data_IF_564582937248
#
_entry.id   IF_564582937248
#
_cell.length_a   1.000
_cell.length_b   1.000
_cell.length_c   1.000
_cell.angle_alpha   90.00
_cell.angle_beta   90.00
_cell.angle_gamma   90.00
#
_symmetry.space_group_name_H-M   'P 1'
#
loop_
_entity.id
_entity.type
_entity.pdbx_description
1 polymer ?
#
# COMPACT_ATOMS: atom_id res chain seq x y z
N UNK A 1 8.59 4.97 2.40
CA UNK A 1 8.70 3.66 3.33
C UNK A 1 9.40 3.68 4.70
N UNK A 2 10.83 3.48 4.58
CA UNK A 2 11.73 3.30 5.41
C UNK A 2 11.47 4.22 6.71
N UNK A 3 11.05 5.66 6.54
CA UNK A 3 11.30 6.66 7.51
C UNK A 3 9.58 6.69 8.45
N UNK A 4 8.76 6.10 7.60
CA UNK A 4 7.54 5.65 7.95
C UNK A 4 7.30 4.34 9.36
N UNK A 5 7.99 3.17 8.61
CA UNK A 5 8.43 2.10 9.19
C UNK A 5 9.00 2.25 10.67
N UNK A 6 10.29 3.11 10.06
CA UNK A 6 11.24 3.72 11.99
C UNK A 6 9.80 4.20 12.59
N UNK A 7 9.59 5.13 12.42
CA UNK A 7 8.72 6.01 13.05
C UNK A 7 7.28 4.99 14.20
N UNK A 8 7.19 4.18 13.28
CA UNK A 8 6.68 3.02 13.78
C UNK A 8 6.99 2.14 14.83
N UNK A 9 8.33 1.98 15.04
CA UNK A 9 9.09 1.17 15.76
C UNK A 9 8.30 0.68 16.75
N UNK A 10 8.13 1.10 17.44
CA UNK A 10 8.02 1.08 19.22
C UNK A 10 6.66 0.03 19.29
N UNK A 11 5.90 0.43 18.14
CA UNK A 11 4.29 -0.01 17.72
C UNK A 11 4.53 -1.84 17.52
N UNK A 12 5.11 -1.55 16.10
CA UNK A 12 5.51 -2.35 15.68
C UNK A 12 6.27 -3.67 16.59
N UNK A 13 7.06 -2.78 17.72
CA UNK A 13 7.72 -4.16 18.92
C UNK A 13 7.12 -4.47 19.22
N UNK A 14 6.14 -3.75 20.22
CA UNK A 14 4.98 -4.42 21.12
C UNK A 14 4.04 -5.42 20.13
N UNK A 15 3.59 -5.41 18.73
CA UNK A 15 3.43 -6.57 18.23
C UNK A 15 3.66 -7.74 18.63
N UNK A 16 4.98 -7.27 17.82
CA UNK A 16 6.08 -8.77 17.59
C UNK A 16 6.40 -9.70 18.95
N UNK A 17 6.48 -8.61 20.35
CA UNK A 17 6.39 -9.51 21.47
C UNK A 17 5.60 -10.07 21.52
N UNK A 18 4.39 -9.46 21.75
CA UNK A 18 2.70 -10.12 22.11
C UNK A 18 2.52 -11.13 20.77
N UNK A 19 3.23 -11.35 19.60
CA UNK A 19 3.27 -12.41 18.28
C UNK A 19 3.86 -13.19 19.09
N UNK A 20 5.37 -13.33 19.73
CA UNK A 20 6.28 -14.26 20.25
C UNK A 20 5.42 -15.00 21.10
N UNK A 21 5.08 -14.01 22.29
CA UNK A 21 4.12 -14.66 23.41
C UNK A 21 3.04 -15.70 22.99
N UNK A 22 2.44 -15.17 22.32
CA UNK A 22 1.46 -15.76 21.20
C UNK A 22 1.82 -17.13 20.35
N UNK A 23 3.16 -17.13 20.29
CA UNK A 23 3.37 -18.13 19.28
C UNK A 23 4.13 -18.95 20.55
N UNK A 24 4.35 -18.65 21.48
CA UNK A 24 5.44 -20.03 23.49
C UNK A 24 3.80 -20.46 23.36
N UNK A 25 2.66 -19.95 23.73
CA UNK A 25 1.95 -20.74 24.07
C UNK A 25 0.81 -21.62 22.86
N UNK A 26 1.11 -21.55 21.62
CA UNK A 26 1.02 -22.21 20.65
C UNK A 26 1.89 -23.54 20.53
N UNK A 27 2.50 -23.29 21.28
CA UNK A 27 3.84 -24.64 21.67
C UNK A 27 3.74 -25.42 22.68
N UNK A 28 3.27 -24.53 23.75
CA UNK A 28 2.87 -25.49 24.99
C UNK A 28 0.96 -26.43 24.69
N UNK A 29 0.73 -25.81 24.03
CA UNK A 29 -0.33 -26.98 23.53
C UNK A 29 -0.50 -27.80 22.82
N UNK A 30 0.00 -28.45 22.16
CA UNK A 30 0.95 -29.88 21.91
C UNK A 30 1.89 -30.56 23.11
N UNK A 31 2.61 -29.71 23.93
CA UNK A 31 3.28 -30.12 25.30
C UNK A 31 2.30 -31.07 26.34
N UNK A 32 1.00 -30.49 26.39
CA UNK A 32 0.24 -30.67 27.07
C UNK A 32 -0.62 -31.78 26.86
N UNK A 33 -0.67 -31.97 25.66
CA UNK A 33 -1.53 -32.99 24.81
C UNK A 33 -0.34 -34.38 25.00
N UNK A 34 0.79 -33.98 24.59
CA UNK A 34 1.89 -35.52 25.09
C UNK A 34 1.64 -35.71 26.37
N UNK A 35 2.26 -34.36 27.01
CA UNK A 35 1.97 -35.06 28.64
C UNK A 35 0.63 -35.77 29.32
N UNK A 36 -0.51 -35.77 28.69
CA UNK A 36 -1.86 -36.04 29.00
C UNK A 36 -2.05 -37.49 28.16
N UNK A 37 -1.12 -37.84 27.20
CA UNK A 37 -0.82 -39.38 27.06
C UNK A 37 -0.09 -39.65 27.09
N UNK A 38 1.16 -39.69 27.82
CA UNK A 38 1.83 -40.24 28.23
C UNK A 38 2.01 -40.28 29.70
N UNK A 39 1.30 -39.72 30.46
CA UNK A 39 0.80 -39.87 31.93
C UNK A 39 -0.58 -39.65 32.64
N UNK A 40 -1.55 -40.19 31.95
CA UNK A 40 -2.66 -39.73 32.72
C UNK A 40 -2.88 -40.58 33.23
N UNK A 41 -3.10 -41.96 33.15
CA UNK A 41 -2.99 -43.45 34.13
C UNK A 41 -1.96 -43.82 35.10
N UNK A 42 -1.09 -42.38 35.43
CA UNK A 42 -0.32 -42.35 36.57
C UNK A 42 -0.73 -41.33 37.41
N UNK A 43 -1.38 -40.35 36.60
CA UNK A 43 -1.73 -38.98 37.56
C UNK A 43 -3.19 -39.21 37.94
N UNK A 44 -4.19 -40.25 37.32
CA UNK A 44 -5.44 -40.53 37.49
C UNK A 44 -6.20 -38.81 37.87
N UNK A 45 -7.69 -38.72 38.39
CA UNK A 45 -8.92 -37.58 38.28
C UNK A 45 -7.94 -36.48 38.84
N UNK A 46 -7.27 -36.43 39.65
CA UNK A 46 -6.89 -34.84 40.22
C UNK A 46 -5.66 -34.64 39.46
N UNK A 47 -4.58 -35.51 38.91
CA UNK A 47 -3.96 -34.74 37.77
C UNK A 47 -4.67 -34.12 36.38
N UNK A 48 -5.66 -34.78 36.14
CA UNK A 48 -6.61 -35.04 35.03
C UNK A 48 -7.13 -33.20 35.34
N UNK A 49 -7.68 -33.17 36.72
CA UNK A 49 -8.34 -31.67 37.03
C UNK A 49 -7.27 -30.34 36.52
N UNK A 50 -5.81 -30.67 37.14
CA UNK A 50 -4.83 -30.05 36.97
C UNK A 50 -4.44 -29.19 35.72
N UNK A 51 -4.25 -30.88 34.72
CA UNK A 51 -3.68 -30.61 33.55
C UNK A 51 -5.13 -29.67 32.33
N UNK A 52 -6.57 -29.84 32.86
CA UNK A 52 -7.62 -29.28 32.23
C UNK A 52 -7.39 -27.30 32.50
N UNK A 53 -7.21 -27.43 33.88
CA UNK A 53 -6.68 -25.78 34.48
C UNK A 53 -5.71 -25.33 33.41
N UNK A 54 -4.52 -26.11 33.46
CA UNK A 54 -3.15 -25.54 32.87
C UNK A 54 -3.13 -25.74 31.08
N UNK A 55 -4.72 -26.12 30.66
CA UNK A 55 -4.62 -26.13 29.34
C UNK A 55 -5.67 -24.95 29.09
N UNK A 56 -6.63 -24.82 30.24
CA UNK A 56 -7.60 -23.68 29.86
C UNK A 56 -6.95 -22.53 30.18
N UNK A 57 -5.97 -22.31 30.99
CA UNK A 57 -4.94 -20.92 31.23
C UNK A 57 -4.18 -20.49 30.02
N UNK A 58 -3.50 -22.14 29.05
CA UNK A 58 -2.71 -21.25 28.29
C UNK A 58 -3.90 -21.20 26.99
N UNK A 59 -4.81 -21.90 26.61
CA UNK A 59 -5.72 -21.17 25.80
C UNK A 59 -6.58 -20.00 26.34
N UNK A 60 -6.56 -19.20 27.56
CA UNK A 60 -6.54 -17.86 27.81
C UNK A 60 -5.49 -17.27 27.39
N UNK A 61 -4.41 -17.81 27.94
CA UNK A 61 -3.22 -16.63 27.58
C UNK A 61 -2.45 -16.48 26.18
N UNK A 62 -3.38 -16.98 25.55
CA UNK A 62 -2.88 -17.30 23.97
C UNK A 62 -3.83 -16.48 23.14
N UNK A 63 -5.33 -16.72 23.66
CA UNK A 63 -6.14 -15.80 23.34
C UNK A 63 -6.10 -14.03 23.53
N UNK A 64 -5.34 -13.79 24.65
CA UNK A 64 -5.22 -12.86 25.08
C UNK A 64 -4.06 -12.26 24.49
N UNK A 65 -2.48 -12.96 24.04
CA UNK A 65 -1.41 -12.63 23.29
C UNK A 65 -2.16 -12.23 22.31
N UNK A 66 -2.97 -12.86 21.45
CA UNK A 66 -3.42 -12.83 20.21
C UNK A 66 -4.26 -11.43 20.01
N UNK A 67 -5.17 -11.32 20.73
CA UNK A 67 -5.81 -10.18 20.72
C UNK A 67 -4.79 -9.00 21.01
N UNK A 68 -3.77 -9.09 21.91
CA UNK A 68 -3.03 -8.23 21.70
C UNK A 68 -2.24 -7.76 20.72
N UNK A 69 -1.65 -8.49 20.21
CA UNK A 69 -0.43 -8.78 19.06
C UNK A 69 -1.44 -8.07 17.62
N UNK A 70 -2.96 -8.44 17.39
CA UNK A 70 -3.89 -7.89 16.35
C UNK A 70 -4.00 -6.56 16.56
N UNK A 71 -3.99 -6.14 17.93
CA UNK A 71 -5.10 -4.92 18.30
C UNK A 71 -3.84 -3.94 17.51
N UNK A 72 -2.29 -4.33 18.35
CA UNK A 72 -1.28 -3.37 17.85
C UNK A 72 -1.01 -3.51 16.16
N UNK A 73 -1.47 -4.60 15.29
CA UNK A 73 -1.59 -4.89 13.86
C UNK A 73 -2.02 -3.24 12.66
N UNK A 74 -3.28 -3.02 14.02
CA UNK A 74 -4.51 -2.54 13.24
C UNK A 74 -3.49 -0.79 13.81
N UNK A 75 -3.25 -0.65 15.05
CA UNK A 75 -1.78 0.39 15.22
C UNK A 75 -1.07 0.60 14.48
N UNK A 76 -0.47 -0.20 13.83
CA UNK A 76 0.61 -0.06 12.62
C UNK A 76 -0.05 0.67 11.60
N UNK A 77 -0.72 0.10 11.33
CA UNK A 77 -2.14 0.71 10.15
C UNK A 77 -2.63 1.80 10.23
N UNK A 78 -3.18 2.32 11.23
CA UNK A 78 -3.58 3.46 11.72
C UNK A 78 -2.56 4.56 11.72
N UNK A 79 -0.79 4.05 12.25
CA UNK A 79 -0.08 5.25 12.49
C UNK A 79 0.23 5.60 10.94
N UNK A 80 0.10 4.13 9.82
CA UNK A 80 1.01 4.23 8.65
C UNK A 80 0.36 5.20 7.76
N UNK A 81 -1.26 5.14 7.99
CA UNK A 81 -2.37 6.09 7.00
C UNK A 81 -1.93 7.45 7.52
N UNK A 82 -1.78 7.79 9.20
CA UNK A 82 -1.95 9.40 9.67
C UNK A 82 -0.43 9.88 9.07
N UNK A 83 0.63 8.48 8.66
CA UNK A 83 1.77 9.11 8.71
C UNK A 83 2.06 9.70 7.18
N UNK A 84 1.39 8.65 6.17
CA UNK A 84 1.44 8.78 4.91
C UNK A 84 1.02 9.69 4.49
N UNK A 85 -0.63 10.00 5.10
CA UNK A 85 -1.55 11.45 4.14
C UNK A 85 -0.89 12.37 5.04
N UNK A 86 0.01 12.63 5.90
CA UNK A 86 0.25 14.24 6.41
C UNK A 86 1.31 14.38 5.98
N UNK A 87 1.96 13.72 5.18
CA UNK A 87 3.38 13.10 4.53
C UNK A 87 3.20 13.74 3.04
N UNK A 88 2.16 13.19 2.41
CA UNK A 88 1.57 13.67 1.04
C UNK A 88 0.57 14.86 1.08
N UNK A 89 0.23 15.02 2.17
CA UNK A 89 -1.13 16.53 2.12
C UNK A 89 0.47 17.94 2.21
N UNK A 90 1.55 17.63 2.60
CA UNK A 90 2.16 18.30 3.50
C UNK A 90 3.01 18.39 2.26
N UNK A 91 3.64 17.64 1.10
CA UNK A 91 4.58 17.15 -0.27
C UNK A 91 3.84 18.29 -1.16
N UNK A 92 2.33 17.70 -1.66
CA UNK A 92 1.39 18.11 -2.27
C UNK A 92 1.35 19.60 -2.42
N UNK A 93 0.88 20.16 -1.24
CA UNK A 93 0.73 21.41 -0.68
C UNK A 93 1.94 22.37 -1.06
N UNK A 94 2.90 21.90 -1.26
CA UNK A 94 4.44 22.61 -1.28
C UNK A 94 4.76 22.65 -2.61
N UNK A 95 4.09 22.26 -3.02
CA UNK A 95 4.33 21.90 -4.70
C UNK A 95 3.97 23.32 -5.17
N UNK A 96 5.07 23.90 -6.01
CA UNK A 96 4.42 25.08 -7.08
C UNK A 96 2.89 24.52 -8.16
N UNK A 97 2.88 26.22 -8.07
CA UNK A 97 0.81 25.86 -8.26
C UNK A 97 1.02 24.79 -9.76
N UNK A 98 1.97 25.66 -10.59
CA UNK A 98 1.84 24.88 -11.80
C UNK A 98 2.25 23.33 -12.08
N UNK A 99 3.07 23.11 -11.46
CA UNK A 99 3.27 21.42 -11.14
C UNK A 99 1.96 21.07 -10.38
N UNK A 100 1.34 21.58 -9.23
CA UNK A 100 0.13 21.02 -8.97
C UNK A 100 -0.74 20.72 -9.89
N UNK A 101 -0.91 21.35 -10.87
CA UNK A 101 -2.12 21.73 -11.94
C UNK A 101 -1.93 20.87 -13.08
N UNK A 102 -0.49 19.69 -13.01
CA UNK A 102 -0.22 18.96 -14.38
C UNK A 102 -1.38 17.69 -13.94
N UNK A 103 -2.04 17.45 -12.71
CA UNK A 103 -2.73 16.73 -12.02
C UNK A 103 -4.56 16.94 -11.79
N UNK A 104 -5.42 16.38 -12.32
CA UNK A 104 -6.55 16.28 -11.59
C UNK A 104 -6.56 16.40 -10.20
N UNK A 105 -7.35 17.45 -9.46
CA UNK A 105 -7.87 16.75 -8.30
C UNK A 105 -7.98 15.27 -7.62
N UNK A 106 -9.17 14.70 -8.70
CA UNK A 106 -9.32 13.44 -8.42
C UNK A 106 -7.93 12.24 -8.66
N UNK A 107 -7.22 12.93 -9.25
CA UNK A 107 -5.70 11.88 -9.23
C UNK A 107 -5.28 12.11 -7.97
N UNK A 108 -5.11 13.08 -7.15
CA UNK A 108 -4.64 13.53 -6.02
C UNK A 108 -5.30 12.37 -4.81
N UNK A 109 -6.16 12.83 -4.75
CA UNK A 109 -7.47 12.15 -4.49
C UNK A 109 -7.27 10.30 -4.04
N UNK A 110 -7.64 9.80 -5.37
CA UNK A 110 -6.98 8.24 -5.56
C UNK A 110 -5.60 7.64 -4.93
N UNK A 111 -4.84 8.77 -4.99
CA UNK A 111 -3.42 8.52 -4.18
C UNK A 111 -3.69 8.25 -2.66
N UNK A 112 -4.70 9.37 -1.92
CA UNK A 112 -5.03 9.39 -1.00
C UNK A 112 -5.92 8.37 -0.11
N UNK A 113 -6.33 7.60 -1.07
CA UNK A 113 -7.62 6.59 -0.71
C UNK A 113 -7.00 5.15 -1.30
N UNK A 114 -7.33 5.09 -2.72
CA UNK A 114 -6.71 3.77 -3.44
C UNK A 114 -4.87 3.48 -3.03
N UNK A 115 -4.40 4.33 -3.54
CA UNK A 115 -3.24 4.00 -3.73
C UNK A 115 -2.36 3.19 -2.35
N UNK A 116 -2.55 4.41 -1.15
CA UNK A 116 -2.55 4.44 0.35
C UNK A 116 -2.91 2.71 1.28
N UNK A 117 -4.39 2.43 0.37
CA UNK A 117 -5.32 1.35 0.60
C UNK A 117 -4.12 0.13 0.32
N UNK A 118 -3.40 -0.09 -0.73
CA UNK A 118 -3.32 -0.93 -1.91
C UNK A 118 -1.38 -1.01 -0.89
N UNK A 119 -1.04 -0.31 -1.00
CA UNK A 119 0.13 -0.47 -0.24
C UNK A 119 0.38 -0.69 0.86
N UNK A 120 -1.06 -0.54 2.55
CA UNK A 120 -1.18 -1.23 3.30
C UNK A 120 -1.36 -2.66 3.12
N UNK A 121 -2.22 -2.79 2.40
CA UNK A 121 -2.51 -4.11 2.63
C UNK A 121 -1.64 -5.31 1.55
N UNK A 122 -1.18 -4.47 0.79
CA UNK A 122 -0.25 -5.32 -0.36
C UNK A 122 1.27 -5.41 -0.15
N UNK A 123 1.11 -4.37 0.55
CA UNK A 123 2.89 -4.26 1.37
C UNK A 123 3.17 -4.35 2.22
N UNK A 124 2.67 -3.52 3.27
CA UNK A 124 3.38 -2.86 4.80
C UNK A 124 2.65 -4.54 5.58
N UNK A 125 1.28 -4.75 5.28
CA UNK A 125 0.99 -5.92 6.00
C UNK A 125 1.50 -7.05 5.58
N UNK A 126 1.64 -7.35 4.52
CA UNK A 126 1.91 -8.31 3.85
C UNK A 126 3.70 -8.84 4.67
N UNK A 127 4.61 -7.46 4.60
CA UNK A 127 5.51 -7.41 5.10
C UNK A 127 5.78 -7.72 6.68
N UNK A 128 4.94 -6.98 7.06
CA UNK A 128 4.90 -7.83 8.81
C UNK A 128 4.23 -8.90 8.74
N UNK A 129 3.57 -9.66 8.24
CA UNK A 129 3.01 -10.96 8.47
C UNK A 129 3.91 -12.07 7.64
N UNK A 130 5.05 -11.66 7.28
CA UNK A 130 6.46 -12.14 6.45
C UNK A 130 7.27 -12.40 7.89
N UNK A 131 7.64 -11.04 8.49
CA UNK A 131 8.27 -11.11 10.09
C UNK A 131 7.36 -11.85 10.72
N UNK A 132 6.40 -11.71 10.95
CA UNK A 132 5.81 -12.76 11.97
C UNK A 132 5.68 -14.18 11.71
N UNK A 133 5.61 -14.24 10.87
CA UNK A 133 5.34 -15.95 10.14
C UNK A 133 6.90 -16.52 10.26
N UNK A 134 7.76 -16.20 10.02
CA UNK A 134 9.36 -16.25 10.10
C UNK A 134 9.88 -16.53 11.28
N UNK A 135 9.38 -15.60 12.55
CA UNK A 135 9.50 -15.80 14.19
C UNK A 135 8.42 -16.92 14.26
N UNK A 136 7.64 -16.84 14.06
CA UNK A 136 6.61 -18.65 14.54
C UNK A 136 7.58 -19.61 14.04
N UNK A 137 7.99 -19.79 12.99
CA UNK A 137 8.73 -20.98 12.46
C UNK A 137 9.70 -21.19 12.74
N UNK A 138 10.80 -20.22 13.46
CA UNK A 138 11.86 -20.22 13.63
C UNK A 138 11.44 -20.96 15.46
N UNK A 139 10.66 -20.57 16.15
CA UNK A 139 9.78 -20.88 17.62
C UNK A 139 9.77 -22.34 17.30
N UNK A 140 8.66 -23.03 16.64
CA UNK A 140 8.10 -24.29 15.86
C UNK A 140 9.50 -24.87 15.74
N UNK A 141 10.03 -24.66 15.12
CA UNK A 141 11.14 -25.76 14.66
C UNK A 141 12.34 -25.82 15.91
N UNK A 142 12.59 -24.99 16.74
CA UNK A 142 13.29 -24.73 18.01
C UNK A 142 12.33 -25.92 18.79
N UNK A 143 11.43 -25.36 18.74
CA UNK A 143 9.97 -26.65 19.94
C UNK A 143 10.52 -27.69 19.55
N UNK A 144 10.33 -28.47 17.64
CA UNK A 144 10.46 -29.84 17.53
C UNK A 144 11.76 -30.66 17.54
N UNK A 145 12.92 -29.50 17.84
CA UNK A 145 14.51 -29.96 18.30
C UNK A 145 14.19 -30.44 19.69
N UNK A 146 13.35 -29.65 20.28
CA UNK A 146 13.72 -29.43 22.04
C UNK A 146 12.73 -30.37 22.72
N UNK A 147 11.45 -30.67 21.87
CA UNK A 147 10.41 -31.27 22.36
C UNK A 147 10.55 -32.79 22.36
N UNK A 148 10.66 -32.75 20.56
CA UNK A 148 9.92 -34.27 20.10
C UNK A 148 11.38 -34.63 19.63
N UNK A 149 12.03 -34.46 19.28
CA UNK A 149 13.44 -35.35 18.76
C UNK A 149 14.14 -34.93 17.26
N UNK A 150 15.54 -34.66 17.58
CA UNK A 150 16.34 -33.58 16.53
C UNK A 150 16.36 -34.12 14.76
N UNK A 151 16.05 -35.60 14.56
CA UNK A 151 15.82 -35.95 13.34
C UNK A 151 14.26 -35.47 12.73
N UNK A 152 13.42 -35.58 13.53
CA UNK A 152 12.34 -35.13 12.96
C UNK A 152 12.30 -33.40 12.96
N UNK A 153 12.80 -32.95 13.49
CA UNK A 153 13.13 -31.73 13.40
C UNK A 153 14.12 -31.03 12.04
N UNK A 154 14.97 -31.97 11.84
CA UNK A 154 15.41 -32.00 10.58
C UNK A 154 15.25 -32.20 9.06
N UNK A 155 14.41 -33.47 9.39
CA UNK A 155 13.50 -33.84 8.58
C UNK A 155 12.49 -33.16 7.57
N UNK A 156 11.94 -32.53 8.90
CA UNK A 156 10.71 -31.49 8.90
C UNK A 156 11.43 -29.87 7.91
N UNK A 157 12.57 -29.61 8.74
CA UNK A 157 12.94 -28.15 7.76
C UNK A 157 13.67 -28.44 6.45
N UNK A 158 14.26 -30.36 6.13
CA UNK A 158 14.88 -30.41 4.96
C UNK A 158 13.19 -30.39 3.91
N UNK A 159 12.79 -31.39 4.07
CA UNK A 159 11.56 -31.29 3.57
C UNK A 159 10.83 -29.82 3.16
N UNK A 160 10.56 -29.35 4.38
CA UNK A 160 9.81 -27.84 4.24
C UNK A 160 10.81 -27.19 3.08
N UNK A 161 12.24 -26.85 3.24
CA UNK A 161 12.81 -26.32 2.37
C UNK A 161 12.51 -26.57 1.09
N UNK A 162 12.70 -28.29 0.55
CA UNK A 162 12.20 -28.57 -0.53
C UNK A 162 10.83 -28.16 -1.26
N UNK A 163 9.97 -28.32 -0.02
CA UNK A 163 8.33 -27.59 -0.74
C UNK A 163 8.02 -26.19 -0.71
N UNK A 164 9.34 -25.34 -0.67
CA UNK A 164 9.31 -24.10 -1.01
C UNK A 164 9.73 -24.01 -2.44
N UNK A 165 10.49 -24.83 -2.92
CA UNK A 165 11.05 -24.73 -4.34
C UNK A 165 9.78 -25.37 -5.17
N UNK A 166 9.16 -26.11 -4.81
CA UNK A 166 8.22 -26.51 -6.17
C UNK A 166 6.61 -25.93 -6.47
N UNK A 167 6.54 -24.33 -5.53
CA UNK A 167 5.52 -23.88 -6.42
C UNK A 167 6.17 -22.13 -7.39
N UNK A 168 7.70 -22.04 -7.12
CA UNK A 168 8.47 -21.27 -7.73
C UNK A 168 8.88 -21.44 -8.99
N UNK A 169 8.31 -22.52 -9.98
CA UNK A 169 8.27 -23.36 -11.19
C UNK A 169 7.06 -23.03 -11.60
N UNK A 170 6.02 -22.66 -10.80
CA UNK A 170 4.71 -22.02 -10.88
C UNK A 170 4.50 -20.80 -10.95
N UNK A 171 5.30 -20.00 -10.30
CA UNK A 171 4.82 -18.36 -10.23
C UNK A 171 5.43 -17.29 -11.44
N UNK A 172 6.38 -18.07 -11.96
CA UNK A 172 6.33 -17.23 -13.50
C UNK A 172 5.61 -17.21 -14.50
N UNK A 173 5.14 -18.36 -14.48
CA UNK A 173 3.71 -18.48 -15.82
C UNK A 173 2.42 -17.95 -15.21
N UNK A 174 2.22 -18.35 -14.07
CA UNK A 174 1.23 -17.62 -13.47
C UNK A 174 1.44 -15.77 -13.18
N UNK A 175 2.46 -15.23 -13.33
CA UNK A 175 2.15 -13.97 -13.35
C UNK A 175 1.82 -13.36 -14.74
N UNK A 176 2.86 -14.19 -15.59
CA UNK A 176 2.83 -13.69 -17.26
C UNK A 176 1.34 -13.87 -17.44
N UNK A 177 0.52 -15.15 -17.27
CA UNK A 177 -1.28 -15.22 -16.98
C UNK A 177 -2.08 -13.85 -16.42
N UNK A 178 -1.47 -14.04 -15.26
CA UNK A 178 -2.13 -12.69 -14.44
C UNK A 178 -1.79 -11.21 -15.49
N UNK A 179 -0.46 -11.22 -15.94
CA UNK A 179 -0.30 -9.94 -16.97
C UNK A 179 -1.32 -9.94 -17.97
N UNK A 180 -1.16 -10.84 -18.60
CA UNK A 180 -2.35 -11.18 -19.85
C UNK A 180 -3.92 -10.40 -19.26
N UNK A 181 -3.84 -11.35 -18.08
CA UNK A 181 -5.49 -10.96 -17.62
C UNK A 181 -5.62 -9.42 -17.37
N UNK A 182 -4.56 -8.99 -16.86
CA UNK A 182 -4.55 -7.07 -16.51
C UNK A 182 -4.84 -6.21 -18.04
N UNK A 183 -3.91 -6.75 -18.62
CA UNK A 183 -3.90 -5.78 -20.09
C UNK A 183 -5.43 -6.45 -21.05
N UNK A 184 -6.44 -7.60 -21.00
CA UNK A 184 -7.60 -8.02 -21.40
C UNK A 184 -8.09 -6.97 -20.61
N UNK A 185 -8.11 -6.66 -19.42
CA UNK A 185 -9.02 -5.82 -18.48
C UNK A 185 -9.61 -4.60 -18.86
N UNK A 186 -7.50 -4.26 -19.11
CA UNK A 186 -7.49 -2.45 -19.55
C UNK A 186 -8.08 -1.95 -20.45
N UNK A 187 -7.93 -2.98 -21.99
CA UNK A 187 -8.91 -3.27 -23.54
C UNK A 187 -10.17 -3.10 -22.74
N UNK A 188 -10.71 -3.70 -21.99
CA UNK A 188 -12.17 -3.69 -21.54
C UNK A 188 -12.61 -2.75 -21.38
N UNK A 189 -12.01 -1.82 -20.29
CA UNK A 189 -12.47 -0.74 -19.76
C UNK A 189 -12.07 0.51 -20.55
N UNK A 190 -11.23 0.13 -21.86
CA UNK A 190 -10.83 1.13 -23.17
C UNK A 190 -12.47 1.28 -23.97
N UNK A 191 -12.62 -0.24 -24.02
CA UNK A 191 -13.74 0.02 -25.05
C UNK A 191 -15.14 0.63 -24.31
N UNK A 192 -15.13 0.40 -23.35
CA UNK A 192 -16.67 0.47 -21.83
C UNK A 192 -16.45 2.39 -22.22
N UNK A 193 -14.96 3.06 -21.91
CA UNK A 193 -15.10 4.74 -21.93
C UNK A 193 -15.35 4.86 -23.33
N UNK A 194 -15.17 4.51 -24.52
CA UNK A 194 -15.01 4.49 -26.05
C UNK A 194 -16.31 4.82 -25.93
N UNK A 195 -17.47 3.38 -25.70
CA UNK A 195 -18.76 3.49 -25.72
C UNK A 195 -20.03 4.13 -25.18
N UNK A 196 -18.93 4.61 -24.21
CA UNK A 196 -19.77 5.48 -23.17
C UNK A 196 -19.53 7.14 -23.81
N UNK A 197 -18.89 7.56 -23.85
CA UNK A 197 -18.30 8.74 -24.51
C UNK A 197 -19.05 9.30 -25.71
N UNK A 198 -19.43 8.04 -26.34
CA UNK A 198 -19.95 8.12 -27.55
C UNK A 198 -21.73 8.08 -27.29
N UNK A 199 -22.16 7.97 -25.87
CA UNK A 199 -23.59 7.42 -25.85
C UNK A 199 -24.70 8.37 -26.46
N UNK A 200 -24.15 9.73 -27.02
CA UNK A 200 -25.00 10.91 -27.98
C UNK A 200 -25.10 9.57 -29.19
N UNK A 201 -24.39 9.15 -29.97
CA UNK A 201 -24.25 8.22 -30.75
C UNK A 201 -25.09 7.13 -31.00
N UNK A 202 -25.35 6.44 -29.71
CA UNK A 202 -26.29 5.14 -29.76
C UNK A 202 -27.95 5.41 -29.74
N UNK A 203 -28.08 5.02 -30.68
CA UNK A 203 -29.71 4.75 -31.04
C UNK A 203 -29.95 3.19 -31.67
N UNK A 204 -31.57 3.17 -31.78
CA UNK A 204 -32.15 1.91 -32.42
C UNK A 204 -31.27 1.32 -33.47
N UNK A 205 -30.60 2.27 -34.27
CA UNK A 205 -30.26 1.22 -35.58
C UNK A 205 -28.39 0.47 -35.19
N UNK A 206 -27.85 1.69 -34.29
CA UNK A 206 -26.48 1.00 -33.80
C UNK A 206 -26.40 0.24 -32.59
N UNK A 207 -27.23 0.43 -31.62
CA UNK A 207 -27.07 -0.49 -30.65
C UNK A 207 -27.09 -1.93 -30.76
N UNK A 208 -27.31 -2.52 -31.37
CA UNK A 208 -27.10 -4.18 -32.02
C UNK A 208 -25.89 -3.86 -32.07
N UNK A 209 -25.14 -3.43 -32.96
CA UNK A 209 -23.33 -3.21 -33.37
C UNK A 209 -22.99 -2.92 -31.89
N UNK A 210 -22.95 -1.94 -31.34
CA UNK A 210 -22.17 -1.30 -30.31
C UNK A 210 -22.61 -2.70 -29.22
N UNK A 211 -23.95 -3.11 -29.17
CA UNK A 211 -23.59 -4.30 -27.72
C UNK A 211 -23.14 -5.49 -28.25
N UNK A 212 -22.43 -5.64 -29.67
CA UNK A 212 -21.72 -6.86 -30.01
C UNK A 212 -20.45 -6.58 -30.00
N UNK A 213 -19.61 -5.40 -30.26
CA UNK A 213 -18.45 -5.27 -29.51
C UNK A 213 -18.20 -5.17 -27.88
N UNK A 214 -19.34 -4.89 -27.02
CA UNK A 214 -18.84 -4.61 -26.02
C UNK A 214 -19.33 -6.01 -25.64
N UNK A 215 -20.53 -6.95 -26.14
CA UNK A 215 -20.32 -8.64 -25.39
C UNK A 215 -18.94 -9.44 -26.02
N UNK A 216 -18.17 -8.42 -27.47
CA UNK A 216 -17.30 -9.65 -27.72
C UNK A 216 -16.43 -9.35 -26.45
N UNK A 217 -15.69 -8.20 -26.62
CA UNK A 217 -14.58 -7.33 -25.50
C UNK A 217 -15.09 -7.94 -23.81
N UNK A 218 -16.53 -8.15 -23.08
CA UNK A 218 -16.36 -8.58 -21.89
C UNK A 218 -15.99 -10.33 -22.16
N UNK A 219 -16.25 -10.63 -23.15
CA UNK A 219 -15.68 -12.32 -23.11
C UNK A 219 -14.42 -12.78 -23.60
N UNK A 220 -13.89 -11.94 -24.16
CA UNK A 220 -12.39 -11.81 -24.59
C UNK A 220 -11.61 -11.28 -22.78
N UNK A 221 -12.39 -10.65 -22.12
CA UNK A 221 -11.46 -10.27 -21.05
C UNK A 221 -11.97 -11.61 -19.78
N UNK A 222 -13.40 -11.37 -19.88
CA UNK A 222 -13.56 -12.93 -18.77
C UNK A 222 -12.75 -14.34 -19.25
N UNK A 223 -12.54 -14.93 -20.50
CA UNK A 223 -11.71 -15.84 -21.14
C UNK A 223 -11.04 -15.32 -20.17
N UNK A 224 -9.51 -14.62 -20.21
CA UNK A 224 -8.60 -14.41 -20.51
C UNK A 224 -8.75 -14.50 -18.33
N UNK A 225 -9.30 -13.66 -17.73
CA UNK A 225 -9.37 -14.31 -16.45
C UNK A 225 -9.64 -15.85 -15.78
N UNK A 226 -10.48 -16.40 -16.58
CA UNK A 226 -10.57 -17.72 -16.17
C UNK A 226 -9.84 -18.71 -16.49
N UNK A 227 -8.81 -18.07 -17.92
CA UNK A 227 -7.66 -19.05 -17.86
C UNK A 227 -6.56 -18.05 -17.07
N UNK A 228 -7.01 -17.60 -16.32
CA UNK A 228 -5.96 -16.57 -15.43
C UNK A 228 -6.36 -17.87 -14.49
N UNK A 229 -7.61 -17.80 -13.37
CA UNK A 229 -8.35 -18.72 -12.60
C UNK A 229 -7.93 -20.28 -12.55
N UNK A 230 -8.12 -20.88 -13.84
CA UNK A 230 -7.50 -22.04 -13.64
C UNK A 230 -6.03 -22.26 -13.52
N UNK A 231 -5.25 -21.35 -14.16
CA UNK A 231 -3.60 -21.63 -13.58
C UNK A 231 -3.24 -21.00 -11.82
N UNK A 232 -4.14 -20.30 -11.73
CA UNK A 232 -4.11 -20.06 -10.18
C UNK A 232 -4.75 -21.05 -9.04
N UNK A 233 -5.68 -22.03 -9.60
CA UNK A 233 -6.32 -23.17 -9.11
C UNK A 233 -5.31 -24.21 -8.97
N UNK A 234 -4.00 -24.24 -10.56
CA UNK A 234 -3.27 -25.20 -10.11
C UNK A 234 -2.06 -24.97 -9.50
N UNK A 235 -1.88 -23.90 -9.33
CA UNK A 235 -0.82 -23.33 -8.46
C UNK A 235 -1.12 -23.05 -6.69
N UNK A 236 -2.41 -23.20 -6.85
CA UNK A 236 -2.81 -23.19 -5.17
C UNK A 236 -3.09 -24.88 -4.69
N UNK A 237 -3.41 -25.92 -5.84
CA UNK A 237 -3.35 -27.22 -5.66
C UNK A 237 -1.72 -27.76 -5.48
N UNK A 238 -0.81 -27.37 -6.40
CA UNK A 238 0.75 -27.50 -5.98
C UNK A 238 1.36 -26.93 -4.72
N UNK A 239 0.53 -25.93 -4.35
CA UNK A 239 1.15 -25.35 -2.56
C UNK A 239 0.30 -26.52 -1.56
N UNK A 240 -0.84 -26.81 -2.02
CA UNK A 240 -1.72 -27.74 -0.90
C UNK A 240 -0.14 -29.37 -0.81
N UNK A 241 -0.30 -29.67 -2.08
CA UNK A 241 0.52 -30.86 -2.27
C UNK A 241 1.95 -30.23 -1.76
N UNK A 242 2.57 -29.79 -1.94
CA UNK A 242 3.80 -29.24 -1.57
C UNK A 242 3.35 -29.70 0.34
N UNK A 243 2.52 -29.33 0.81
CA UNK A 243 2.52 -29.23 2.75
C UNK A 243 2.57 -30.63 2.90
N UNK A 244 1.69 -31.26 2.19
CA UNK A 244 1.36 -32.68 2.21
C UNK A 244 2.65 -33.44 2.35
N UNK A 245 3.35 -33.39 1.56
CA UNK A 245 4.97 -33.76 1.41
C UNK A 245 5.68 -33.55 2.48
N UNK A 246 5.60 -32.40 3.27
CA UNK A 246 6.43 -31.89 4.83
C UNK A 246 4.78 -33.42 5.68
N UNK A 247 4.21 -33.17 5.50
CA UNK A 247 3.49 -34.18 6.56
C UNK A 247 3.54 -35.22 6.51
N UNK A 248 3.95 -35.86 5.33
CA UNK A 248 3.92 -37.44 4.77
C UNK A 248 5.49 -37.63 5.31
N UNK A 249 6.33 -36.78 5.01
CA UNK A 249 7.98 -37.12 6.31
C UNK A 249 7.72 -36.99 7.44
N UNK A 250 6.80 -36.36 8.32
CA UNK A 250 6.67 -36.30 9.32
C UNK A 250 5.96 -37.44 9.82
N UNK A 251 4.85 -37.91 9.28
CA UNK A 251 4.28 -39.45 9.35
C UNK A 251 5.55 -40.48 9.45
N UNK A 252 6.04 -40.64 8.34
CA UNK A 252 7.64 -41.56 8.16
C UNK A 252 8.02 -41.80 9.20
N UNK A 253 9.14 -40.00 9.43
CA UNK A 253 10.15 -40.60 10.30
C UNK A 253 9.45 -40.48 11.60
N UNK A 254 8.34 -40.11 12.00
CA UNK A 254 7.12 -40.32 13.71
C UNK A 254 7.06 -41.86 13.55
N UNK A 255 6.70 -42.57 12.65
CA UNK A 255 6.60 -44.26 12.69
C UNK A 255 7.76 -44.84 12.91
N UNK A 256 9.03 -44.08 11.64
CA UNK A 256 9.86 -45.16 12.04
C UNK A 256 10.44 -44.90 13.44
N UNK A 257 10.71 -43.73 14.12
CA UNK A 257 11.20 -43.87 15.57
C UNK A 257 10.26 -44.26 16.81
N UNK A 258 8.72 -44.45 16.15
CA UNK A 258 7.99 -45.06 17.43
C UNK A 258 8.25 -46.84 17.12
N UNK A 259 8.77 -47.61 16.31
CA UNK A 259 9.18 -48.65 15.52
C UNK A 259 10.57 -48.84 17.14
N UNK A 260 11.09 -48.24 16.42
CA UNK A 260 12.70 -47.47 17.27
C UNK A 260 12.42 -47.60 18.75
N UNK A 261 10.90 -47.23 19.60
CA UNK A 261 10.88 -46.93 21.01
C UNK A 261 11.57 -45.59 21.48
N UNK A 262 12.39 -44.79 20.73
CA UNK A 262 12.80 -43.90 20.51
C UNK A 262 12.39 -42.44 20.73
N UNK A 263 10.80 -42.49 20.87
CA UNK A 263 9.70 -41.51 20.98
C UNK A 263 9.00 -42.33 21.30
N UNK A 264 7.85 -41.36 22.17
CA UNK A 264 6.48 -41.50 22.99
C UNK A 264 5.51 -41.63 22.21
N UNK A 265 4.28 -42.21 22.24
CA UNK A 265 2.87 -41.96 21.43
C UNK A 265 2.31 -40.75 21.57
N UNK A 266 2.41 -40.17 23.13
CA UNK A 266 2.24 -38.30 23.31
C UNK A 266 3.42 -37.42 22.73
N UNK A 267 4.18 -37.91 22.35
CA UNK A 267 5.52 -37.34 21.76
C UNK A 267 4.97 -37.65 20.07
N UNK A 268 4.82 -38.57 19.59
CA UNK A 268 4.37 -38.63 18.10
C UNK A 268 3.04 -37.73 17.87
N UNK A 269 1.77 -37.45 19.09
CA UNK A 269 0.79 -36.77 18.67
C UNK A 269 0.84 -35.35 18.91
N UNK A 270 2.31 -35.24 19.83
CA UNK A 270 2.43 -33.16 19.78
C UNK A 270 3.36 -32.80 18.57
N UNK A 271 4.13 -34.30 18.06
CA UNK A 271 4.72 -33.59 16.82
C UNK A 271 3.79 -33.42 15.49
N UNK A 272 2.53 -33.93 15.40
CA UNK A 272 1.72 -33.75 14.06
C UNK A 272 1.48 -32.06 14.51
N UNK A 273 0.53 -31.87 15.48
CA UNK A 273 0.53 -30.36 16.07
C UNK A 273 1.76 -29.07 15.52
N UNK A 274 2.49 -29.55 16.14
CA UNK A 274 3.99 -28.93 15.97
C UNK A 274 4.28 -29.06 14.31
N UNK A 275 4.32 -29.77 13.56
CA UNK A 275 4.44 -29.80 11.55
C UNK A 275 2.99 -28.93 11.46
N UNK A 276 2.13 -29.10 11.90
CA UNK A 276 1.06 -28.33 11.20
C UNK A 276 1.03 -26.49 11.22
N UNK A 277 1.49 -26.38 12.71
CA UNK A 277 1.51 -25.02 13.36
C UNK A 277 3.24 -24.55 12.47
N UNK A 278 3.65 -25.55 12.30
CA UNK A 278 5.12 -25.08 11.56
C UNK A 278 4.60 -24.92 9.91
N UNK A 279 3.45 -25.64 9.45
CA UNK A 279 3.37 -25.20 7.53
C UNK A 279 2.80 -24.20 7.69
N UNK A 280 1.49 -23.86 8.29
CA UNK A 280 0.47 -22.71 8.39
C UNK A 280 1.35 -21.43 7.92
N UNK A 281 2.37 -20.68 8.89
CA UNK A 281 2.97 -19.67 8.53
C UNK A 281 3.87 -19.76 6.73
N UNK A 282 4.03 -20.85 6.42
CA UNK A 282 5.19 -21.05 4.82
C UNK A 282 4.13 -21.00 4.43
N UNK A 283 2.85 -21.43 4.02
CA UNK A 283 1.58 -21.01 3.33
C UNK A 283 1.58 -19.37 2.60
N UNK A 284 1.01 -18.62 3.82
CA UNK A 284 1.03 -17.30 3.62
C UNK A 284 2.78 -16.39 3.20
N UNK A 285 3.24 -17.15 3.69
CA UNK A 285 4.82 -16.06 3.38
C UNK A 285 4.81 -16.16 1.38
N UNK A 286 4.46 -17.36 0.61
CA UNK A 286 4.47 -17.38 -0.86
C UNK A 286 3.50 -16.41 -1.58
N UNK A 287 2.39 -16.29 -0.17
CA UNK A 287 1.55 -15.21 -0.74
C UNK A 287 1.65 -13.78 -0.56
N UNK A 288 2.17 -13.45 0.56
CA UNK A 288 2.69 -12.08 0.77
C UNK A 288 4.38 -11.82 0.32
N UNK A 289 5.04 -12.36 -0.46
CA UNK A 289 6.12 -12.14 -1.03
C UNK A 289 5.34 -11.97 -2.53
N UNK A 290 4.36 -12.76 -3.18
CA UNK A 290 4.04 -11.56 -4.12
C UNK A 290 3.67 -11.04 -4.52
N UNK A 291 2.28 -10.43 -3.63
CA UNK A 291 1.75 -9.09 -3.05
C UNK A 291 2.69 -7.92 -3.19
N UNK A 292 3.73 -8.35 -2.41
CA UNK A 292 4.82 -7.42 -2.14
C UNK A 292 5.41 -7.08 -3.04
N UNK A 293 5.32 -7.61 -4.28
CA UNK A 293 6.74 -7.98 -5.61
C UNK A 293 5.49 -7.20 -6.52
N UNK A 294 4.52 -7.58 -6.99
CA UNK A 294 2.89 -6.55 -7.50
C UNK A 294 3.24 -4.94 -7.02
N UNK A 295 3.55 -4.71 -5.77
CA UNK A 295 3.18 -3.65 -5.54
C UNK A 295 4.36 -2.67 -5.47
N UNK A 296 5.14 -3.34 -5.89
CA UNK A 296 6.85 -2.54 -5.70
C UNK A 296 6.69 -0.87 -6.50
N UNK A 297 5.76 -0.83 -7.41
CA UNK A 297 5.71 0.49 -8.14
C UNK A 297 5.19 1.85 -7.83
N UNK A 298 4.28 1.09 -6.93
CA UNK A 298 2.97 2.22 -5.99
C UNK A 298 4.03 2.77 -4.62
N UNK A 299 4.80 1.56 -4.37
CA UNK A 299 5.54 2.42 -3.05
C UNK A 299 6.71 3.04 -3.47
N UNK A 300 7.05 2.64 -4.70
CA UNK A 300 7.94 3.94 -5.29
C UNK A 300 7.38 5.38 -5.71
N UNK A 301 6.08 5.08 -6.31
CA UNK A 301 5.81 6.71 -6.48
C UNK A 301 5.32 7.59 -5.33
N UNK A 302 4.65 6.42 -4.38
CA UNK A 302 4.48 7.06 -2.96
C UNK A 302 5.63 7.59 -1.78
N UNK A 303 7.16 6.69 -2.36
CA UNK A 303 8.15 7.45 -1.89
C UNK A 303 8.87 9.00 -2.51
N UNK A 304 8.54 9.02 -4.24
CA UNK A 304 8.70 10.07 -5.05
C UNK A 304 8.19 11.16 -4.73
N UNK A 305 6.60 11.20 -4.08
CA UNK A 305 5.77 12.23 -3.62
C UNK A 305 6.10 12.32 -1.96
N UNK A 306 6.83 11.52 -1.44
CA UNK A 306 7.16 11.72 -0.04
C UNK A 306 8.76 12.38 0.02
N UNK A 307 9.43 12.56 -0.87
CA UNK A 307 10.38 12.80 -0.92
C UNK A 307 10.83 14.67 -1.50
N UNK A 308 9.41 15.09 -1.69
CA UNK A 308 8.92 16.68 -2.36
C UNK A 308 9.82 17.36 -1.10
N UNK A 309 10.37 18.34 -1.14
CA UNK A 309 10.36 19.63 -0.35
C UNK A 309 8.85 20.22 -0.06
N UNK A 310 8.99 20.07 1.37
CA UNK A 310 8.22 20.76 2.24
C UNK A 310 8.20 22.52 2.58
N UNK A 311 7.15 23.51 2.21
CA UNK A 311 7.55 24.61 2.71
C UNK A 311 7.55 24.66 4.06
N UNK A 312 8.92 25.53 4.02
CA UNK A 312 8.78 25.89 5.45
C UNK A 312 7.85 27.03 6.45
N UNK A 313 7.72 27.30 7.44
CA UNK A 313 6.73 28.04 7.55
C UNK A 313 7.81 29.59 7.39
N UNK A 314 7.35 30.69 7.27
CA UNK A 314 8.21 32.01 7.05
C UNK A 314 7.47 33.23 7.49
N UNK A 315 8.07 33.99 8.44
CA UNK A 315 7.25 35.43 8.49
C UNK A 315 7.00 35.88 7.10
N UNK A 316 6.08 36.57 7.02
CA UNK A 316 5.60 37.20 5.64
C UNK A 316 6.65 38.64 5.23
N UNK A 317 7.50 38.14 4.43
CA UNK A 317 8.04 39.36 3.78
C UNK A 317 7.68 39.99 2.95
N UNK A 318 7.37 40.86 2.43
CA UNK A 318 6.95 41.67 1.23
C UNK A 318 7.57 42.86 0.75
N UNK A 319 8.30 42.35 -0.24
CA UNK A 319 9.31 42.99 -0.95
C UNK A 319 8.71 44.68 -1.36
N UNK A 320 9.74 45.55 -0.79
CA UNK A 320 9.10 47.39 -1.15
C UNK A 320 9.40 47.06 -2.56
N UNK A 321 8.02 46.08 -3.82
CA UNK A 321 8.21 46.38 -5.26
C UNK A 321 7.88 47.86 -5.82
N UNK A 322 8.78 49.00 -6.83
CA UNK A 322 8.66 49.62 -6.98
C UNK A 322 8.13 49.60 -8.34
N UNK A 323 8.60 48.51 -9.34
CA UNK A 323 7.59 48.46 -10.05
C UNK A 323 7.64 46.53 -10.91
N UNK A 324 6.80 46.57 -12.00
CA UNK A 324 6.63 45.10 -12.33
C UNK A 324 7.50 45.08 -13.46
N UNK A 325 8.34 44.19 -13.91
CA UNK A 325 8.92 44.34 -15.40
C UNK A 325 8.19 43.12 -16.22
N UNK A 326 7.88 43.08 -17.29
CA UNK A 326 7.33 41.91 -17.59
C UNK A 326 8.09 41.82 -19.35
N UNK A 327 9.06 40.86 -20.10
CA UNK A 327 9.50 41.35 -20.65
C UNK A 327 9.76 40.06 -21.81
N UNK A 328 9.33 40.46 -22.93
CA UNK A 328 9.34 39.27 -24.38
C UNK A 328 8.06 37.53 -23.85
N UNK A 329 7.09 38.19 -22.83
CA UNK A 329 7.11 36.80 -22.09
C UNK A 329 5.57 36.11 -23.70
N UNK A 330 5.93 35.19 -23.77
CA UNK A 330 5.37 34.17 -24.51
C UNK A 330 4.38 33.07 -23.88
N UNK A 331 3.49 32.63 -23.88
CA UNK A 331 2.63 31.36 -23.14
C UNK A 331 1.54 30.82 -24.32
N UNK A 332 1.66 29.94 -24.02
CA UNK A 332 0.42 28.97 -25.29
C UNK A 332 -0.46 28.35 -23.97
N UNK A 333 -1.86 28.17 -24.33
CA UNK A 333 -2.32 27.30 -23.13
C UNK A 333 -3.77 26.62 -24.20
N UNK A 334 -3.81 25.51 -24.53
CA UNK A 334 -4.32 24.91 -26.07
C UNK A 334 -3.98 25.49 -27.07
N UNK A 335 -4.96 26.31 -28.32
CA UNK A 335 -5.56 26.63 -29.23
C UNK A 335 -4.89 28.69 -28.94
N UNK A 336 -5.03 28.55 -27.45
CA UNK A 336 -4.27 30.14 -26.90
C UNK A 336 -2.71 30.29 -27.03
N UNK A 337 -2.55 31.38 -27.77
CA UNK A 337 -1.32 31.86 -27.96
C UNK A 337 -1.43 33.50 -27.16
N UNK A 338 -0.18 33.89 -26.62
CA UNK A 338 0.74 35.02 -26.55
C UNK A 338 1.81 34.82 -26.92
N UNK A 339 2.09 35.80 -27.79
CA UNK A 339 3.49 36.46 -27.82
C UNK A 339 4.08 37.57 -28.09
N UNK A 340 4.87 38.03 -27.28
CA UNK A 340 6.15 38.85 -27.66
C UNK A 340 5.57 40.05 -26.47
N UNK A 341 4.71 40.07 -25.80
CA UNK A 341 4.42 41.39 -25.10
C UNK A 341 5.41 41.72 -23.77
N UNK A 342 5.58 42.81 -23.79
CA UNK A 342 6.77 43.62 -22.80
C UNK A 342 6.13 44.59 -22.49
N UNK A 343 5.97 45.31 -21.08
CA UNK A 343 5.40 46.22 -20.17
C UNK A 343 6.10 46.47 -18.80
N UNK A 344 5.83 47.77 -18.76
CA UNK A 344 6.53 47.87 -17.07
C UNK A 344 5.21 48.30 -16.33
N UNK A 345 5.07 47.83 -15.30
CA UNK A 345 3.77 48.21 -14.25
C UNK A 345 4.28 48.98 -13.05
N UNK A 346 4.02 50.71 -13.01
CA UNK A 346 5.02 51.35 -11.97
C UNK A 346 3.96 51.12 -10.62
N UNK A 347 4.79 51.14 -9.87
CA UNK A 347 4.30 51.06 -8.31
C UNK A 347 2.83 52.35 -8.36
N UNK A 348 1.82 52.05 -7.24
CA UNK A 348 0.83 52.98 -6.88
C UNK A 348 -0.55 53.15 -7.92
N UNK A 349 0.14 52.38 -9.41
CA UNK A 349 -1.12 52.74 -10.62
C UNK A 349 -2.36 51.32 -10.52
N UNK A 350 -3.48 52.02 -11.43
CA UNK A 350 -3.78 50.80 -11.35
C UNK A 350 -4.37 50.79 -13.02
N UNK A 351 -4.05 49.39 -13.93
CA UNK A 351 -4.16 48.67 -15.37
C UNK A 351 -5.56 48.38 -15.16
N UNK A 352 -5.66 48.44 -16.73
CA UNK A 352 -6.89 47.80 -17.14
C UNK A 352 -6.42 47.31 -18.77
N UNK A 353 -6.82 45.69 -18.70
CA UNK A 353 -6.48 44.21 -19.61
C UNK A 353 -7.83 45.06 -20.22
N UNK A 354 -7.82 45.17 -21.19
CA UNK A 354 -8.82 45.05 -22.64
C UNK A 354 -8.61 43.98 -23.62
N UNK A 355 -9.74 43.53 -24.15
CA UNK A 355 -9.64 42.90 -25.69
C UNK A 355 -11.25 41.69 -25.60
N UNK A 356 -11.02 41.19 -26.67
CA UNK A 356 -12.19 40.75 -27.29
C UNK A 356 -12.14 39.59 -26.56
N UNK A 357 -13.51 38.49 -26.16
CA UNK A 357 -13.75 37.23 -25.58
C UNK A 357 -12.95 36.50 -25.88
N UNK A 358 -11.68 35.27 -25.13
CA UNK A 358 -10.82 34.26 -25.19
C UNK A 358 -9.95 35.24 -25.92
N UNK A 359 -9.15 36.28 -25.88
CA UNK A 359 -7.75 37.18 -26.15
C UNK A 359 -6.70 36.74 -25.29
N UNK A 360 -7.01 35.86 -24.30
CA UNK A 360 -6.23 35.51 -23.07
C UNK A 360 -5.85 36.43 -21.72
N UNK A 361 -6.89 37.27 -21.62
CA UNK A 361 -6.43 38.18 -20.51
C UNK A 361 -6.75 37.40 -19.28
N UNK A 362 -7.50 36.69 -18.67
CA UNK A 362 -7.21 35.54 -17.62
C UNK A 362 -6.13 35.27 -17.63
N UNK A 363 -5.82 34.12 -18.66
CA UNK A 363 -4.42 33.56 -18.65
C UNK A 363 -3.29 34.35 -17.84
N UNK A 364 -2.89 35.83 -18.78
CA UNK A 364 -2.20 36.51 -18.60
C UNK A 364 -1.68 36.78 -17.23
N UNK A 365 -3.14 37.46 -16.99
CA UNK A 365 -2.97 37.48 -15.39
C UNK A 365 -2.65 36.46 -14.16
N UNK A 366 -3.39 35.16 -14.79
CA UNK A 366 -2.65 34.12 -14.36
C UNK A 366 -1.22 34.23 -14.24
N UNK A 367 -0.55 34.26 -15.33
CA UNK A 367 0.86 34.03 -15.37
C UNK A 367 1.98 35.37 -15.07
N UNK A 368 1.20 36.38 -14.90
CA UNK A 368 1.28 37.14 -14.19
C UNK A 368 2.04 37.01 -12.34
N UNK A 369 0.80 36.12 -12.03
CA UNK A 369 0.55 35.96 -10.33
C UNK A 369 1.64 34.11 -10.42
N UNK A 370 2.09 34.03 -11.49
CA UNK A 370 2.69 32.90 -11.29
C UNK A 370 1.88 31.63 -11.22
N UNK A 371 0.89 31.41 -11.10
CA UNK A 371 0.26 30.42 -11.17
C UNK A 371 0.36 29.57 -12.74
N UNK A 372 1.06 29.95 -13.82
CA UNK A 372 1.04 29.71 -14.98
C UNK A 372 2.78 29.82 -15.50
N UNK A 373 3.29 28.65 -16.08
CA UNK A 373 4.73 28.71 -16.11
C UNK A 373 4.85 29.16 -17.71
N UNK A 374 5.91 30.16 -18.23
CA UNK A 374 6.19 30.78 -19.36
C UNK A 374 6.72 30.18 -20.09
N UNK A 375 6.37 30.11 -21.69
CA UNK A 375 7.32 29.19 -22.60
C UNK A 375 8.67 30.02 -22.90
N UNK A 376 8.50 31.50 -22.89
CA UNK A 376 9.63 32.47 -23.12
C UNK A 376 9.42 33.49 -22.28
N UNK A 377 10.28 34.11 -22.24
CA UNK A 377 10.62 35.66 -21.67
C UNK A 377 10.62 35.34 -20.33
N UNK A 378 10.32 36.42 -19.59
CA UNK A 378 10.69 36.38 -17.68
C UNK A 378 9.70 37.64 -16.98
N UNK A 379 8.89 37.33 -16.07
CA UNK A 379 8.13 38.58 -15.24
C UNK A 379 8.93 38.57 -13.68
N UNK A 380 9.27 40.15 -13.43
CA UNK A 380 10.29 40.29 -12.36
C UNK A 380 9.60 41.84 -11.85
N UNK A 381 10.34 41.48 -10.77
CA UNK A 381 9.99 43.13 -9.58
C UNK A 381 11.38 43.44 -9.90
N UNK A 382 10.94 45.17 -9.86
CA UNK A 382 12.38 45.86 -9.31
C UNK A 382 12.09 46.17 -7.51
N UNK A 383 12.90 46.26 -6.83
CA UNK A 383 13.23 46.68 -5.42
C UNK A 383 14.47 47.27 -5.38
N UNK A 384 14.66 48.60 -4.98
CA UNK A 384 16.06 49.09 -4.58
C UNK A 384 16.57 49.20 -5.94
N UNK A 385 16.19 48.88 -6.84
CA UNK A 385 17.01 49.07 -8.45
C UNK A 385 17.27 47.84 -8.70
N UNK A 386 17.03 46.74 -8.01
CA UNK A 386 17.51 45.41 -8.36
C UNK A 386 16.11 44.82 -8.87
N UNK A 387 16.59 43.87 -9.90
CA UNK A 387 15.55 43.16 -10.43
C UNK A 387 15.33 41.47 -10.02
N UNK A 388 14.32 41.12 -9.44
CA UNK A 388 13.35 40.12 -8.95
C UNK A 388 13.23 39.10 -9.40
N UNK A 389 13.07 37.89 -9.70
CA UNK A 389 12.27 36.89 -10.50
C UNK A 389 10.93 37.14 -9.61
N UNK A 390 9.91 36.93 -10.47
CA UNK A 390 8.68 36.81 -9.52
C UNK A 390 8.17 35.75 -8.94
N UNK A 391 7.97 35.22 -7.73
CA UNK A 391 7.64 34.20 -7.42
C UNK A 391 5.98 33.76 -7.10
N UNK A 392 4.82 33.07 -6.89
CA UNK A 392 3.49 32.78 -6.92
C UNK A 392 3.62 33.68 -5.68
N UNK A 393 4.18 33.51 -4.51
CA UNK A 393 3.97 34.45 -2.90
C UNK A 393 3.50 35.53 -3.36
N UNK A 394 4.38 36.63 -4.31
CA UNK A 394 4.47 37.91 -4.41
C UNK A 394 3.54 38.75 -4.80
N UNK A 395 2.57 38.14 -5.60
CA UNK A 395 0.99 37.86 -6.14
C UNK A 395 -0.02 37.84 -5.89
N UNK A 396 -1.10 38.18 -5.27
CA UNK A 396 -2.70 37.70 -5.28
C UNK A 396 -3.57 38.07 -5.99
N UNK A 397 -3.72 36.62 -6.60
CA UNK A 397 -4.97 36.68 -8.01
C UNK A 397 -6.42 36.28 -6.95
N UNK A 398 -6.99 37.42 -7.42
CA UNK A 398 -8.53 37.38 -7.55
C UNK A 398 -9.54 37.21 -8.46
N UNK A 399 -9.89 35.71 -8.57
CA UNK A 399 -10.75 35.12 -9.55
C UNK A 399 -12.17 35.56 -9.53
N UNK A 400 -12.95 35.16 -10.80
CA UNK A 400 -14.41 35.34 -10.90
C UNK A 400 -15.11 34.89 -9.65
N UNK A 401 -14.49 33.27 -9.69
CA UNK A 401 -14.97 32.25 -8.54
C UNK A 401 -13.97 31.58 -7.43
N UNK A 402 -14.15 32.38 -6.26
CA UNK A 402 -13.10 32.61 -5.19
C UNK A 402 -13.83 30.58 -4.93
N UNK A 403 -12.58 30.12 -4.46
CA UNK A 403 -13.12 28.83 -3.44
C UNK A 403 -13.41 29.09 -1.81
N UNK A 404 -14.42 28.64 -1.62
CA UNK A 404 -15.14 29.35 -0.45
C UNK A 404 -14.91 27.72 0.08
N UNK A 405 -14.20 27.62 1.60
CA UNK A 405 -13.66 26.52 2.24
C UNK A 405 -15.33 26.26 3.10
N UNK A 406 -15.36 25.07 3.75
CA UNK A 406 -16.53 24.62 4.52
C UNK A 406 -16.36 25.20 6.02
N UNK A 407 -16.10 26.46 6.32
CA UNK A 407 -15.45 27.06 7.42
C UNK A 407 -16.43 28.60 7.84
N UNK A 408 -15.97 29.11 8.67
CA UNK A 408 -16.36 30.76 9.34
C UNK A 408 -15.51 31.58 8.18
N UNK A 409 -16.45 32.41 8.46
CA UNK A 409 -16.51 33.84 7.35
C UNK A 409 -14.53 34.54 7.71
N UNK A 410 -14.05 34.48 8.83
CA UNK A 410 -13.00 35.09 9.05
C UNK A 410 -11.48 33.91 8.13
N UNK A 411 -12.12 32.25 8.86
CA UNK A 411 -11.21 31.38 8.08
C UNK A 411 -11.09 31.66 7.13
N UNK A 412 -12.13 31.39 5.82
CA UNK A 412 -12.52 32.08 4.42
C UNK A 412 -11.51 33.00 3.83
N UNK A 413 -11.75 34.10 4.85
CA UNK A 413 -11.11 35.62 4.12
C UNK A 413 -9.42 35.46 4.40
N UNK A 414 -9.19 34.63 5.98
CA UNK A 414 -7.67 34.26 6.30
C UNK A 414 -7.00 33.62 5.40
N UNK A 415 -7.84 32.33 4.70
CA UNK A 415 -7.00 31.11 4.36
C UNK A 415 -5.75 30.54 5.93
N UNK A 416 -6.98 30.56 6.71
CA UNK A 416 -6.13 30.08 8.22
C UNK A 416 -5.23 30.86 8.98
N UNK A 417 -5.07 32.50 8.96
CA UNK A 417 -4.35 33.21 9.47
C UNK A 417 -5.06 33.00 11.45
N UNK A 418 -3.96 32.40 12.14
CA UNK A 418 -3.85 31.81 13.68
C UNK A 418 -5.39 30.92 14.15
N UNK A 419 -4.89 29.61 13.29
CA UNK A 419 -5.55 28.70 13.78
C UNK A 419 -4.42 27.66 14.85
#
# INVERSE_FOLDING_TARGET
MKKIIYQLRSVIAIQLIFHILYSFTNVALPELNKYLFDHIFQMGWTGLVWLLLAYALTIIANSVFQYISQVYEWKVSQGFYVTAKKGLANSLLSQPLAKFSEKNVSAYLSIFDNDLETIEESYLSPLMDIIRSSLSMVIYAVSLFLFVHPLVAVGIILSSALAVFIPKWISGPLSQRQRAFLQSLERYFQVVTDLFSAKNRVNSETFGSISRVHHRSVEESEQARFRFGQFKTLANVVNGFSMFLVQLTAFGLVGYLLLQKELTIGAAIATFSYVENFIYPMKYILLDVNSIHSTKETVANLEGYLAGQVLSEQVPSYPNVTALEVRDVAYHVGELAVADFSYRFDKGKKYAIIGPSASGKSTFLRVLAGELALDKGSVSYLENDVLHEMEAATAFYLSQFENLYHTDFESNVSVFWNL
#
